data_IF_927497671584
#
_entry.id   IF_927497671584
#
_cell.length_a   1.000
_cell.length_b   1.000
_cell.length_c   1.000
_cell.angle_alpha   90.00
_cell.angle_beta   90.00
_cell.angle_gamma   90.00
#
_symmetry.space_group_name_H-M   'P 1'
#
loop_
_entity.id
_entity.type
_entity.pdbx_description
1 polymer ?
#
# COMPACT_ATOMS: atom_id res chain seq x y z
N UNK A 1 -0.97 22.42 5.85
CA UNK A 1 -0.67 20.84 6.50
C UNK A 1 -0.04 19.88 5.83
N UNK A 2 1.22 20.10 6.35
CA UNK A 2 2.14 18.93 6.06
C UNK A 2 1.94 17.83 6.23
N UNK A 3 1.87 16.86 4.86
CA UNK A 3 2.02 15.20 5.92
C UNK A 3 3.10 15.14 5.39
N UNK A 4 3.33 14.68 6.79
CA UNK A 4 5.08 14.06 7.30
C UNK A 4 6.25 14.90 6.83
N UNK A 5 7.37 15.34 7.26
CA UNK A 5 8.58 15.72 6.83
C UNK A 5 9.22 14.76 6.22
N UNK A 6 9.41 13.85 6.05
CA UNK A 6 10.22 13.00 5.79
C UNK A 6 10.01 12.29 4.57
N UNK A 7 10.61 12.43 3.43
CA UNK A 7 10.13 12.00 2.10
C UNK A 7 10.09 10.57 1.76
N UNK A 8 11.42 10.05 2.77
CA UNK A 8 11.80 8.78 2.78
C UNK A 8 12.04 8.47 4.46
N UNK A 9 12.28 7.05 4.11
CA UNK A 9 12.57 5.94 5.66
C UNK A 9 13.42 5.62 5.02
N UNK A 10 15.07 5.49 6.06
CA UNK A 10 16.08 5.50 6.23
C UNK A 10 16.27 4.38 7.41
N UNK A 11 15.73 4.31 7.83
CA UNK A 11 15.84 3.28 9.24
C UNK A 11 14.36 3.04 9.68
N UNK A 12 14.27 1.50 9.74
CA UNK A 12 12.89 0.88 10.52
C UNK A 12 12.47 1.45 11.29
N UNK A 13 13.06 2.41 12.06
CA UNK A 13 12.76 3.42 13.52
C UNK A 13 11.31 4.48 12.39
N UNK A 14 11.92 5.04 11.42
CA UNK A 14 11.37 6.06 10.80
C UNK A 14 9.60 5.41 10.25
N UNK A 15 9.61 4.06 10.51
CA UNK A 15 8.11 3.31 9.74
C UNK A 15 7.54 4.00 11.18
N UNK A 16 7.60 3.84 12.26
CA UNK A 16 6.79 4.15 13.61
C UNK A 16 6.39 5.51 13.54
N UNK A 17 6.79 6.83 12.62
CA UNK A 17 6.12 8.00 12.62
C UNK A 17 5.21 7.60 11.34
N UNK A 18 5.05 6.62 10.32
CA UNK A 18 4.48 6.88 9.38
C UNK A 18 2.04 6.32 9.68
N UNK A 19 1.84 7.16 9.07
CA UNK A 19 0.07 7.38 9.24
C UNK A 19 -0.32 5.62 9.37
N UNK A 20 -0.07 5.17 10.71
CA UNK A 20 -1.11 3.72 10.57
C UNK A 20 -2.03 3.78 9.70
N UNK A 21 -3.04 4.28 10.37
CA UNK A 21 -4.90 4.24 9.69
C UNK A 21 -4.24 4.65 8.38
N UNK A 22 -3.65 5.10 7.56
CA UNK A 22 -3.90 4.98 6.12
C UNK A 22 -2.90 3.80 5.72
N UNK A 23 -2.21 3.57 6.19
CA UNK A 23 -1.66 2.35 5.76
C UNK A 23 -2.60 1.10 6.40
N UNK A 24 -3.46 1.04 7.08
CA UNK A 24 -4.37 -0.21 7.00
C UNK A 24 -5.62 0.28 6.20
N UNK A 25 -5.80 1.19 6.07
CA UNK A 25 -6.65 1.52 5.26
C UNK A 25 -6.51 1.22 3.88
N UNK A 26 -5.19 1.09 3.10
CA UNK A 26 -4.36 0.87 1.71
C UNK A 26 -4.70 -0.62 1.53
N UNK A 27 -4.32 -1.17 2.63
CA UNK A 27 -4.29 -2.67 2.99
C UNK A 27 -5.63 -3.43 3.03
N UNK A 28 -6.52 -2.59 3.32
CA UNK A 28 -8.15 -3.20 3.29
C UNK A 28 -8.56 -3.20 2.10
N UNK A 29 -8.28 -1.89 1.14
CA UNK A 29 -8.74 -1.80 0.17
C UNK A 29 -8.29 -3.02 -0.94
N UNK A 30 -7.11 -3.36 -0.88
CA UNK A 30 -5.66 -4.25 -1.77
C UNK A 30 -7.06 -5.74 -1.70
N UNK A 31 -6.86 -6.01 -0.58
CA UNK A 31 -7.73 -7.08 -0.01
C UNK A 31 -9.51 -7.11 -0.40
N UNK A 32 -10.14 -6.06 -0.44
CA UNK A 32 -11.48 -5.95 -0.84
C UNK A 32 -11.25 -6.07 -2.58
N UNK A 33 -10.47 -6.18 -3.21
CA UNK A 33 -9.72 -6.15 -4.66
C UNK A 33 -9.15 -7.20 -5.28
N UNK A 34 -9.17 -7.97 -4.17
CA UNK A 34 -8.51 -9.48 -4.20
C UNK A 34 -6.81 -9.44 -4.14
N UNK A 35 -6.00 -8.76 -4.07
CA UNK A 35 -4.78 -8.65 -3.33
C UNK A 35 -4.63 -9.03 -2.06
N UNK A 36 -4.14 -10.15 -2.10
CA UNK A 36 -3.82 -10.60 -0.38
C UNK A 36 -2.68 -10.20 0.62
N UNK A 37 -2.65 -9.05 0.75
CA UNK A 37 -1.44 -8.37 1.62
C UNK A 37 -1.52 -8.65 3.21
N UNK A 38 -0.67 -9.41 3.31
CA UNK A 38 0.07 -9.55 4.74
C UNK A 38 0.07 -7.82 5.71
N UNK A 39 0.35 -7.76 6.91
CA UNK A 39 0.61 -7.22 7.79
C UNK A 39 1.62 -6.44 7.36
N UNK A 40 1.61 -4.72 7.34
CA UNK A 40 2.59 -3.92 6.94
C UNK A 40 2.24 -3.30 5.83
N UNK A 41 1.59 -4.13 5.03
CA UNK A 41 1.60 -3.99 3.45
C UNK A 41 2.57 -5.73 2.25
N UNK A 42 2.84 -6.06 2.70
CA UNK A 42 3.68 -7.30 2.52
C UNK A 42 2.78 -7.96 1.77
N UNK A 43 3.42 -8.74 0.50
CA UNK A 43 2.66 -9.57 -0.50
C UNK A 43 3.82 -10.64 -0.87
N UNK A 44 4.01 -11.57 -0.07
CA UNK A 44 4.63 -13.15 -1.13
C UNK A 44 4.02 -13.22 -2.41
N UNK A 45 5.03 -13.49 -2.92
CA UNK A 45 5.22 -13.83 -4.25
C UNK A 45 6.12 -15.15 -4.50
N UNK A 46 5.24 -16.22 -5.28
CA UNK A 46 5.96 -17.62 -5.41
C UNK A 46 5.70 -17.63 -7.02
N UNK A 47 6.21 -19.20 -7.51
CA UNK A 47 6.37 -18.78 -8.49
C UNK A 47 5.38 -19.93 -9.65
N UNK A 48 4.01 -19.52 -8.80
CA UNK A 48 2.67 -19.90 -9.30
C UNK A 48 2.21 -18.73 -9.81
N UNK A 49 2.81 -17.22 -9.51
CA UNK A 49 2.57 -16.05 -10.14
C UNK A 49 2.64 -15.92 -11.51
N UNK A 50 1.91 -15.23 -12.33
CA UNK A 50 2.31 -15.42 -13.56
C UNK A 50 2.47 -13.61 -13.64
N UNK A 51 3.11 -13.03 -14.37
CA UNK A 51 3.67 -11.52 -15.11
C UNK A 51 2.09 -10.80 -15.23
N UNK A 52 0.68 -11.61 -15.32
CA UNK A 52 -0.41 -10.92 -15.26
C UNK A 52 -0.87 -10.60 -14.04
N UNK A 53 -0.52 -11.12 -13.09
CA UNK A 53 -0.93 -11.27 -12.04
C UNK A 53 -0.20 -10.16 -11.03
N UNK A 54 0.75 -9.80 -11.38
CA UNK A 54 1.91 -8.96 -11.09
C UNK A 54 1.55 -7.43 -11.34
N UNK A 55 1.04 -7.56 -12.44
CA UNK A 55 0.68 -6.62 -13.74
C UNK A 55 -0.60 -6.15 -12.87
N UNK A 56 -1.13 -6.62 -12.39
CA UNK A 56 -3.03 -6.69 -12.25
C UNK A 56 -2.50 -6.16 -10.64
N UNK A 57 -1.94 -6.52 -10.17
CA UNK A 57 -1.40 -6.69 -8.29
C UNK A 57 -0.84 -4.96 -8.67
N UNK A 58 0.07 -4.63 -9.07
CA UNK A 58 0.50 -3.19 -9.73
C UNK A 58 -0.66 -2.34 -10.01
N UNK A 59 -1.70 -2.40 -11.01
CA UNK A 59 -2.66 -1.63 -11.48
C UNK A 59 -3.50 -1.14 -10.12
N UNK A 60 -3.79 -1.99 -9.46
CA UNK A 60 -4.66 -2.59 -8.26
C UNK A 60 -4.33 -1.56 -7.31
N UNK A 61 -3.05 -1.37 -6.54
CA UNK A 61 -1.91 -0.60 -5.56
C UNK A 61 -2.21 0.74 -6.28
N UNK A 62 -1.97 1.36 -7.88
CA UNK A 62 -2.02 2.62 -8.26
C UNK A 62 -3.37 2.87 -8.13
N UNK A 63 -4.61 2.68 -8.44
CA UNK A 63 -6.15 2.90 -8.22
C UNK A 63 -6.56 3.00 -6.64
N UNK A 64 -6.02 2.35 -6.05
CA UNK A 64 -6.03 2.34 -4.21
C UNK A 64 -5.88 3.49 -3.72
N UNK A 65 -4.73 4.15 -4.50
CA UNK A 65 -3.33 4.97 -3.97
C UNK A 65 -4.45 6.49 -4.84
N UNK A 66 -4.41 6.35 -5.82
CA UNK A 66 -5.44 7.33 -6.73
C UNK A 66 -6.83 7.74 -5.68
N UNK A 67 -7.27 6.49 -5.47
CA UNK A 67 -8.94 6.63 -4.81
C UNK A 67 -8.56 7.68 -3.71
N UNK A 68 -7.66 7.59 -2.74
CA UNK A 68 -7.33 7.34 -1.01
C UNK A 68 -6.60 8.90 -1.42
N UNK A 69 -5.97 9.34 -2.23
CA UNK A 69 -5.30 10.90 -2.90
C UNK A 69 -6.77 11.95 -3.00
N UNK A 70 -7.63 11.26 -3.38
CA UNK A 70 -9.16 11.92 -4.14
C UNK A 70 -9.99 12.07 -2.90
N UNK A 71 -9.87 11.63 -1.68
CA UNK A 71 -11.06 11.64 -0.35
C UNK A 71 -10.24 12.59 0.62
N UNK A 72 -8.97 12.90 0.50
CA UNK A 72 -8.51 13.85 1.25
C UNK A 72 -9.00 15.26 0.71
N UNK A 73 -9.61 15.84 1.65
CA UNK A 73 -10.01 17.23 1.69
C UNK A 73 -9.17 18.10 2.42
#
# INVERSE_FOLDING_TARGET
>A
MTCTEKSAAYDYRDTLSFEKTKNACFIHEMQERGIQLIGRGLWYLSGAHTEADIERAADTACDVLRTMKEETP
#
